data_IF_944405524935
#
_entry.id   IF_944405524935
#
_cell.length_a   1.000
_cell.length_b   1.000
_cell.length_c   1.000
_cell.angle_alpha   90.00
_cell.angle_beta   90.00
_cell.angle_gamma   90.00
#
_symmetry.space_group_name_H-M   'P 1'
#
loop_
_entity.id
_entity.type
_entity.pdbx_description
1 polymer ?
#
# COMPACT_ATOMS: atom_id res chain seq x y z
N UNK A 1 -9.74 -5.60 -31.89
CA UNK A 1 -9.74 -4.19 -31.69
C UNK A 1 -11.13 -3.57 -30.64
N UNK A 2 -12.08 -3.86 -31.37
CA UNK A 2 -13.73 -3.42 -30.93
C UNK A 2 -13.71 -3.79 -29.03
N UNK A 3 -13.07 -5.32 -29.19
CA UNK A 3 -13.51 -5.96 -27.65
C UNK A 3 -12.78 -5.04 -26.49
N UNK A 4 -11.31 -5.08 -27.19
CA UNK A 4 -10.25 -4.58 -26.17
C UNK A 4 -10.79 -2.81 -25.78
N UNK A 5 -11.41 -2.02 -26.77
CA UNK A 5 -11.96 -0.86 -26.51
C UNK A 5 -13.26 -0.43 -25.93
N UNK A 6 -14.23 -1.94 -25.63
CA UNK A 6 -15.11 -2.06 -24.72
C UNK A 6 -14.55 -2.53 -23.14
N UNK A 7 -13.50 -3.48 -23.09
CA UNK A 7 -13.39 -3.40 -21.94
C UNK A 7 -12.74 -2.83 -21.44
N UNK A 8 -11.69 -1.52 -22.29
CA UNK A 8 -11.46 -0.75 -21.45
C UNK A 8 -12.78 0.74 -21.17
N UNK A 9 -13.31 0.57 -22.07
CA UNK A 9 -14.66 1.47 -21.64
C UNK A 9 -15.22 1.01 -20.20
N UNK A 10 -15.38 -0.30 -20.08
CA UNK A 10 -16.16 -0.60 -19.05
C UNK A 10 -15.14 -0.47 -17.83
N UNK A 11 -13.88 -1.29 -18.00
CA UNK A 11 -13.30 -0.75 -16.64
C UNK A 11 -12.95 0.77 -15.90
N UNK A 12 -12.89 1.81 -16.96
CA UNK A 12 -12.97 3.26 -16.88
C UNK A 12 -14.23 3.72 -16.10
N UNK A 13 -15.47 2.56 -16.40
CA UNK A 13 -16.41 2.90 -15.90
C UNK A 13 -17.01 2.90 -14.78
N UNK A 14 -15.93 1.81 -13.89
CA UNK A 14 -15.90 0.99 -12.85
C UNK A 14 -15.06 1.61 -11.58
N UNK A 15 -14.15 2.29 -12.40
CA UNK A 15 -13.30 3.56 -11.41
C UNK A 15 -14.02 4.26 -11.09
N UNK A 16 -13.66 4.73 -9.34
CA UNK A 16 -13.87 5.25 -7.90
C UNK A 16 -13.71 6.54 -8.75
N UNK A 17 -14.18 7.26 -9.64
CA UNK A 17 -13.54 9.13 -10.13
C UNK A 17 -13.80 9.91 -8.32
N UNK A 18 -14.62 9.63 -7.92
CA UNK A 18 -14.55 10.53 -6.60
C UNK A 18 -13.52 10.51 -5.39
N UNK A 19 -13.19 8.80 -5.44
CA UNK A 19 -11.68 8.55 -4.76
C UNK A 19 -10.95 8.99 -5.25
N UNK A 20 -10.66 8.96 -6.95
CA UNK A 20 -9.42 9.23 -7.70
C UNK A 20 -9.15 10.96 -7.06
N UNK A 21 -9.75 11.57 -7.37
CA UNK A 21 -9.96 13.35 -7.53
C UNK A 21 -9.99 13.84 -6.34
N UNK A 22 -10.16 13.04 -5.55
CA UNK A 22 -10.10 13.41 -3.89
C UNK A 22 -7.99 12.65 -3.35
N UNK A 23 -7.52 12.26 -4.13
CA UNK A 23 -6.01 11.49 -3.66
C UNK A 23 -5.34 12.58 -4.31
N UNK A 24 -5.87 12.34 -6.11
CA UNK A 24 -5.22 14.53 -6.75
C UNK A 24 -4.96 15.60 -6.13
N UNK A 25 -6.48 15.39 -5.39
CA UNK A 25 -6.60 16.79 -4.71
C UNK A 25 -5.80 17.17 -3.66
N UNK A 26 -5.50 16.02 -2.94
CA UNK A 26 -4.87 15.71 -1.52
C UNK A 26 -3.22 16.05 -2.06
N UNK A 27 -2.98 15.01 -3.10
CA UNK A 27 -1.87 15.01 -3.73
C UNK A 27 -1.37 16.71 -4.37
N UNK A 28 -2.02 17.24 -4.88
CA UNK A 28 -1.64 18.59 -5.04
C UNK A 28 -1.48 19.89 -4.03
N UNK A 29 -2.60 19.60 -2.87
CA UNK A 29 -2.18 20.19 -1.96
C UNK A 29 -0.90 20.13 -1.35
N UNK A 30 -0.37 18.95 -1.20
CA UNK A 30 0.62 18.52 -0.49
C UNK A 30 2.28 18.88 -1.26
N UNK A 31 2.15 18.93 -2.89
CA UNK A 31 2.94 19.57 -3.58
C UNK A 31 2.61 20.99 -3.67
N UNK A 32 1.85 21.75 -3.12
CA UNK A 32 1.66 23.26 -3.28
C UNK A 32 2.59 23.41 -1.40
N UNK A 33 2.16 22.80 -0.46
CA UNK A 33 2.21 23.29 0.43
C UNK A 33 4.28 22.83 0.45
N UNK A 34 4.46 21.84 0.12
CA UNK A 34 6.00 21.71 -0.28
C UNK A 34 6.80 23.05 -0.96
N UNK A 35 6.15 23.13 -2.06
CA UNK A 35 6.86 24.26 -2.79
C UNK A 35 6.98 25.49 -2.24
N UNK A 36 6.05 26.23 -1.18
CA UNK A 36 5.41 27.15 0.12
C UNK A 36 6.96 27.10 0.83
N UNK A 37 7.05 25.99 1.38
CA UNK A 37 8.18 25.47 2.10
C UNK A 37 9.77 25.39 1.82
N UNK A 38 9.45 25.22 0.56
CA UNK A 38 10.84 25.39 -0.04
C UNK A 38 11.52 27.16 -0.48
N UNK A 39 10.55 27.29 -0.94
CA UNK A 39 10.11 29.39 -1.12
C UNK A 39 11.38 29.88 0.12
N UNK A 40 10.98 29.20 1.30
CA UNK A 40 11.28 29.87 2.82
C UNK A 40 12.46 29.10 3.26
N UNK A 41 12.84 27.81 2.21
CA UNK A 41 14.24 27.31 2.94
C UNK A 41 14.27 26.52 3.72
N UNK A 42 12.81 25.87 3.81
CA UNK A 42 12.69 24.87 4.68
C UNK A 42 12.99 23.78 4.31
N UNK A 43 12.45 23.30 2.79
CA UNK A 43 12.69 21.97 2.28
C UNK A 43 13.38 22.44 0.93
N UNK A 44 14.06 21.30 0.32
CA UNK A 44 15.01 21.06 -0.42
C UNK A 44 14.04 20.56 -2.09
N UNK A 45 14.31 21.01 -3.22
CA UNK A 45 13.72 21.15 -4.59
C UNK A 45 13.90 19.66 -4.50
N UNK A 46 14.82 18.58 -4.19
CA UNK A 46 14.92 16.95 -4.56
C UNK A 46 13.48 16.64 -3.72
N UNK A 47 12.82 17.00 -2.30
CA UNK A 47 11.43 16.50 -2.27
C UNK A 47 10.47 16.63 -2.93
N UNK A 48 10.03 17.89 -4.03
CA UNK A 48 9.06 18.50 -4.86
C UNK A 48 9.32 17.34 -5.85
N UNK A 49 10.75 17.01 -6.50
CA UNK A 49 10.73 16.40 -7.45
C UNK A 49 10.74 15.02 -7.37
N UNK A 50 10.32 14.59 -6.32
CA UNK A 50 10.80 13.31 -5.38
C UNK A 50 8.79 12.90 -4.95
N UNK A 51 8.27 13.97 -4.74
CA UNK A 51 6.86 13.65 -4.13
C UNK A 51 6.15 13.83 -5.69
N UNK A 52 6.18 15.01 -6.52
CA UNK A 52 5.85 14.89 -7.87
C UNK A 52 6.00 13.53 -9.02
N UNK A 53 7.15 12.68 -8.79
CA UNK A 53 7.31 11.49 -9.10
C UNK A 53 6.54 10.38 -8.63
N UNK A 54 6.16 10.56 -7.20
CA UNK A 54 5.34 9.26 -6.55
C UNK A 54 4.43 9.65 -6.97
N UNK A 55 3.52 10.57 -7.37
CA UNK A 55 2.32 11.06 -7.81
C UNK A 55 2.12 10.57 -8.81
N UNK A 56 3.22 10.01 -9.90
CA UNK A 56 2.86 9.86 -11.20
C UNK A 56 3.04 8.79 -11.34
N UNK A 57 3.52 7.81 -10.49
CA UNK A 57 3.62 6.61 -9.86
C UNK A 57 2.46 5.74 -9.54
N UNK A 58 2.09 6.89 -8.29
CA UNK A 58 1.09 6.32 -7.70
C UNK A 58 -0.49 6.30 -8.17
N UNK A 59 -0.78 6.88 -9.48
CA UNK A 59 -1.97 7.07 -10.24
C UNK A 59 -1.28 6.09 -11.56
N UNK A 60 -0.15 5.86 -11.87
CA UNK A 60 -0.32 4.85 -12.77
C UNK A 60 -0.45 3.61 -12.02
N UNK A 61 0.00 3.39 -10.53
CA UNK A 61 -0.23 2.30 -9.78
C UNK A 61 -1.52 2.08 -9.90
N UNK A 62 -2.61 2.46 -9.24
CA UNK A 62 -3.56 2.61 -8.89
C UNK A 62 -4.42 2.18 -10.11
N UNK A 63 -4.49 2.56 -11.28
CA UNK A 63 -4.57 2.33 -12.89
C UNK A 63 -4.58 1.11 -13.31
N UNK A 64 -3.03 0.25 -12.64
CA UNK A 64 -2.93 -0.77 -13.20
C UNK A 64 -3.18 -1.91 -12.09
N UNK A 65 -3.11 -1.65 -11.00
CA UNK A 65 -3.94 -2.63 -9.56
C UNK A 65 -5.87 -2.42 -10.08
N UNK A 66 -6.13 -1.79 -10.20
CA UNK A 66 -7.41 -1.63 -10.46
C UNK A 66 -8.02 -2.69 -11.90
N UNK A 67 -6.92 -2.82 -12.31
CA UNK A 67 -7.19 -4.02 -13.26
C UNK A 67 -7.30 -5.26 -12.71
N UNK A 68 -7.01 -5.51 -11.08
CA UNK A 68 -6.44 -6.91 -10.71
C UNK A 68 -7.92 -6.97 -9.78
N UNK A 69 -8.48 -8.64 -10.15
CA UNK A 69 -9.27 -8.84 -9.57
C UNK A 69 -8.51 -9.13 -7.99
N UNK A 70 -9.11 -8.38 -6.78
CA UNK A 70 -8.71 -8.48 -5.44
C UNK A 70 -9.08 -9.58 -4.66
N UNK A 71 -10.39 -10.33 -5.44
CA UNK A 71 -10.46 -11.71 -4.45
C UNK A 71 -9.49 -12.70 -4.76
N UNK A 72 -9.25 -12.81 -6.63
CA UNK A 72 -7.88 -13.68 -6.83
C UNK A 72 -6.67 -13.21 -5.98
N UNK A 73 -6.26 -12.27 -6.13
CA UNK A 73 -5.30 -11.69 -5.24
C UNK A 73 -5.42 -11.94 -3.68
N UNK A 74 -6.54 -12.16 -2.85
CA UNK A 74 -6.45 -12.29 -1.49
C UNK A 74 -6.43 -13.98 -1.37
N UNK A 75 -6.53 -14.68 -2.45
CA UNK A 75 -6.63 -16.02 -2.48
C UNK A 75 -5.13 -16.36 -2.08
N UNK A 76 -3.97 -15.88 -2.62
CA UNK A 76 -2.48 -15.83 -2.93
C UNK A 76 -1.90 -15.16 -1.64
N UNK A 77 -2.59 -15.46 -0.39
CA UNK A 77 -2.28 -14.90 0.65
C UNK A 77 -1.01 -15.48 0.88
N UNK A 78 -1.31 -16.63 1.56
CA UNK A 78 0.31 -17.79 1.67
C UNK A 78 1.47 -17.16 1.08
N UNK A 79 1.37 -16.27 -0.10
CA UNK A 79 2.97 -16.17 -0.98
C UNK A 79 2.88 -14.81 -0.43
N UNK A 80 2.07 -13.49 -0.36
CA UNK A 80 2.52 -12.04 0.09
C UNK A 80 2.70 -12.15 1.46
N UNK A 81 1.91 -12.45 2.41
CA UNK A 81 1.89 -12.12 4.05
C UNK A 81 3.46 -12.56 4.12
N UNK A 82 3.90 -13.76 3.98
CA UNK A 82 5.17 -14.21 4.42
C UNK A 82 6.14 -13.41 3.66
N UNK A 83 6.09 -12.81 2.54
CA UNK A 83 7.20 -11.70 2.40
C UNK A 83 7.08 -10.82 2.79
N UNK A 84 5.91 -10.26 2.90
CA UNK A 84 5.70 -8.84 4.00
C UNK A 84 6.47 -9.09 5.26
N UNK A 85 6.01 -10.29 5.78
CA UNK A 85 6.58 -10.34 6.85
C UNK A 85 8.34 -10.55 6.94
N UNK A 86 8.83 -11.37 5.86
CA UNK A 86 10.45 -11.24 5.73
C UNK A 86 10.74 -9.89 5.69
N UNK A 87 9.81 -8.82 4.56
CA UNK A 87 10.53 -7.64 4.39
C UNK A 87 10.35 -6.80 5.58
N UNK A 88 9.59 -7.04 6.19
CA UNK A 88 9.38 -6.14 8.02
C UNK A 88 10.53 -6.87 8.85
N UNK A 89 11.50 -8.12 8.94
CA UNK A 89 12.27 -8.26 9.44
C UNK A 89 13.38 -8.36 8.76
N UNK A 90 13.83 -7.90 7.78
CA UNK A 90 14.93 -7.31 6.94
C UNK A 90 15.41 -5.72 7.69
N UNK A 91 14.73 -5.22 8.33
CA UNK A 91 14.96 -3.79 9.24
C UNK A 91 16.16 -4.24 10.38
N UNK A 92 16.24 -5.15 10.71
CA UNK A 92 17.17 -5.77 11.77
C UNK A 92 18.18 -6.25 11.45
N UNK A 93 18.22 -6.28 9.82
CA UNK A 93 19.83 -6.35 9.11
C UNK A 93 20.48 -5.38 9.04
N UNK A 94 21.64 -5.22 7.93
CA UNK A 94 22.14 -3.69 7.67
C UNK A 94 21.52 -3.24 6.70
N UNK A 95 20.48 -3.64 5.98
CA UNK A 95 19.86 -2.71 5.43
C UNK A 95 18.95 -1.76 5.87
N UNK A 96 18.77 -1.86 7.04
CA UNK A 96 17.55 -1.18 7.87
C UNK A 96 18.52 0.40 8.09
N UNK A 97 17.57 1.27 7.76
CA UNK A 97 18.01 2.68 8.38
C UNK A 97 17.12 3.35 9.46
N UNK A 98 17.62 4.30 10.34
CA UNK A 98 16.84 4.82 11.25
C UNK A 98 17.05 6.04 10.52
N UNK A 99 15.63 6.71 10.39
CA UNK A 99 15.62 8.26 10.23
C UNK A 99 14.25 8.95 10.79
N UNK A 100 14.79 10.20 11.76
CA UNK A 100 14.15 10.67 12.77
C UNK A 100 13.83 9.95 13.94
N UNK A 101 14.72 8.81 14.30
CA UNK A 101 14.93 8.02 15.68
C UNK A 101 13.84 6.83 15.75
N UNK A 102 13.08 6.60 14.21
CA UNK A 102 12.89 4.98 13.70
C UNK A 102 13.42 4.65 12.73
N UNK A 103 13.62 3.33 13.42
CA UNK A 103 14.38 2.54 12.46
C UNK A 103 13.21 1.52 11.43
N UNK A 104 12.27 2.47 10.34
CA UNK A 104 11.31 1.84 9.85
C UNK A 104 11.62 1.63 8.19
N UNK A 105 13.03 1.68 7.70
CA UNK A 105 13.54 1.83 6.39
C UNK A 105 14.25 1.08 6.13
N UNK A 106 13.95 0.32 4.88
CA UNK A 106 14.82 -0.29 4.19
C UNK A 106 16.04 0.32 2.70
N UNK A 107 16.77 0.43 3.27
CA UNK A 107 17.93 0.74 1.67
C UNK A 107 18.18 -0.34 0.76
N UNK A 108 17.60 0.07 -0.07
CA UNK A 108 17.90 -1.21 -1.59
C UNK A 108 18.75 -0.64 -2.18
N UNK A 109 19.78 0.30 -1.82
CA UNK A 109 20.93 1.35 -2.70
C UNK A 109 20.58 2.16 -3.70
N UNK A 110 19.33 2.06 -4.72
CA UNK A 110 18.76 2.74 -5.38
C UNK A 110 17.74 3.68 -4.75
N UNK A 111 17.00 3.25 -3.70
CA UNK A 111 16.06 3.51 -3.19
C UNK A 111 15.48 3.03 -1.93
N UNK A 112 14.90 3.60 -0.85
CA UNK A 112 14.40 3.39 0.53
C UNK A 112 13.08 3.08 0.26
N UNK A 113 12.52 2.10 1.12
CA UNK A 113 10.89 1.39 1.40
C UNK A 113 10.59 1.32 2.21
N UNK A 114 9.61 1.29 3.16
CA UNK A 114 9.25 1.03 4.37
C UNK A 114 8.51 -0.27 4.18
N UNK A 115 8.88 -1.04 5.13
CA UNK A 115 8.12 -2.67 4.76
C UNK A 115 6.83 -2.50 4.89
N UNK A 116 6.81 -1.40 6.25
CA UNK A 116 5.13 -1.85 6.91
C UNK A 116 4.19 -1.25 6.19
N UNK A 117 4.48 -0.41 4.67
CA UNK A 117 3.32 -0.19 4.19
C UNK A 117 2.95 -1.47 3.41
N UNK A 118 3.93 -2.21 2.70
CA UNK A 118 3.31 -3.50 2.25
C UNK A 118 3.38 -4.15 3.08
N UNK A 119 3.74 -4.53 4.23
CA UNK A 119 2.88 -5.47 5.34
C UNK A 119 1.12 -5.02 5.88
N UNK A 120 1.05 -4.00 5.68
CA UNK A 120 -0.19 -3.08 5.95
C UNK A 120 -1.39 -3.56 4.83
N UNK A 121 -0.80 -3.82 4.00
CA UNK A 121 -1.19 -4.08 2.75
C UNK A 121 -1.94 -5.50 2.57
N UNK A 122 -0.91 -6.42 3.09
CA UNK A 122 -0.41 -7.92 2.67
C UNK A 122 -1.58 -8.29 3.85
N UNK A 123 -1.51 -7.44 5.38
CA UNK A 123 -2.56 -7.72 6.32
C UNK A 123 -4.05 -7.72 6.10
N UNK A 124 -4.52 -6.27 5.33
CA UNK A 124 -6.05 -6.56 4.96
C UNK A 124 -6.41 -7.06 4.25
N UNK A 125 -5.35 -7.67 3.38
CA UNK A 125 -6.19 -8.76 2.06
C UNK A 125 -6.30 -10.04 3.16
N UNK A 126 -5.08 -10.04 3.23
CA UNK A 126 -5.28 -11.57 3.87
C UNK A 126 -5.99 -11.90 5.06
N UNK A 127 -6.22 -10.78 6.01
CA UNK A 127 -7.40 -10.86 7.09
C UNK A 127 -9.24 -10.64 6.24
N UNK A 128 -9.49 -9.81 5.19
CA UNK A 128 -10.44 -9.86 4.71
C UNK A 128 -10.59 -11.63 4.06
N UNK A 129 -9.45 -12.27 3.42
CA UNK A 129 -10.01 -13.62 2.75
C UNK A 129 -10.09 -14.48 4.09
N UNK A 130 -9.52 -14.24 5.09
CA UNK A 130 -9.91 -15.18 6.29
C UNK A 130 -11.31 -15.15 6.99
N UNK A 131 -11.67 -13.39 7.02
CA UNK A 131 -12.57 -13.44 7.60
C UNK A 131 -13.65 -14.19 6.58
N UNK A 132 -13.53 -13.82 5.50
CA UNK A 132 -14.35 -14.28 4.15
C UNK A 132 -14.91 -16.05 4.47
N UNK A 133 -13.93 -16.64 4.56
CA UNK A 133 -13.23 -18.29 4.90
C UNK A 133 -14.06 -18.62 5.81
N UNK A 134 -13.85 -17.96 7.18
CA UNK A 134 -14.81 -18.07 8.32
C UNK A 134 -16.69 -18.10 8.36
N UNK A 135 -16.78 -17.15 7.96
CA UNK A 135 -18.20 -16.83 7.31
C UNK A 135 -19.06 -16.65 9.37
N UNK A 136 -20.06 -17.53 8.96
CA UNK A 136 -20.61 -18.20 10.24
C UNK A 136 -19.98 -18.54 11.60
N UNK A 137 -18.82 -18.86 11.28
CA UNK A 137 -17.80 -19.77 12.46
C UNK A 137 -17.30 -18.82 13.27
N UNK A 138 -17.34 -17.27 12.99
CA UNK A 138 -16.89 -16.57 13.32
C UNK A 138 -17.45 -16.00 15.27
N UNK A 139 -18.47 -16.66 15.05
CA UNK A 139 -18.78 -16.46 16.57
C UNK A 139 -18.73 -17.49 17.19
N UNK A 140 -17.58 -18.42 16.96
CA UNK A 140 -17.02 -19.41 17.84
C UNK A 140 -15.50 -19.23 18.34
N UNK A 141 -15.50 -19.35 19.96
CA UNK A 141 -14.48 -18.84 20.70
C UNK A 141 -13.04 -19.30 20.03
N UNK A 142 -12.85 -20.41 19.40
CA UNK A 142 -11.84 -20.50 18.82
C UNK A 142 -11.72 -19.76 17.53
N UNK A 143 -12.19 -20.08 16.51
CA UNK A 143 -12.03 -18.80 15.53
C UNK A 143 -11.98 -17.48 15.82
N UNK A 144 -12.56 -17.50 16.65
CA UNK A 144 -12.39 -15.86 17.42
C UNK A 144 -11.39 -15.26 17.60
N UNK A 145 -10.79 -16.31 18.53
CA UNK A 145 -9.02 -15.90 19.07
C UNK A 145 -8.21 -16.08 17.74
N UNK A 146 -8.50 -17.18 16.75
CA UNK A 146 -7.64 -17.10 15.53
C UNK A 146 -7.82 -16.58 14.95
N UNK A 147 -8.58 -15.32 14.40
CA UNK A 147 -8.63 -14.04 13.93
C UNK A 147 -7.83 -12.70 15.09
N UNK A 148 -8.04 -13.02 16.23
CA UNK A 148 -7.40 -11.93 17.43
C UNK A 148 -5.55 -12.17 16.70
N UNK A 149 -5.68 -13.41 16.88
CA UNK A 149 -4.32 -14.08 16.53
C UNK A 149 -3.47 -13.90 15.47
N UNK A 150 -4.61 -13.61 14.27
CA UNK A 150 -4.06 -12.40 12.28
C UNK A 150 -3.66 -11.35 13.31
N UNK A 151 -4.47 -10.77 13.60
CA UNK A 151 -4.70 -9.41 13.92
C UNK A 151 -3.13 -9.05 14.49
N UNK A 152 -2.89 -9.89 15.41
CA UNK A 152 -1.86 -9.31 16.13
C UNK A 152 -0.14 -9.51 15.97
N UNK A 153 -0.07 -10.24 14.14
CA UNK A 153 0.78 -10.36 13.52
C UNK A 153 1.66 -8.96 13.15
N UNK A 154 1.04 -8.23 12.20
CA UNK A 154 1.52 -6.84 12.20
C UNK A 154 2.03 -5.67 13.33
N UNK A 155 2.00 -6.10 15.00
CA UNK A 155 2.05 -5.39 15.94
C UNK A 155 3.38 -6.17 16.54
N UNK A 156 3.61 -7.39 16.07
CA UNK A 156 4.77 -8.34 17.25
C UNK A 156 6.08 -7.82 16.08
#
# INVERSE_FOLDING_TARGET
>A
MKTVLKWLGDYFRHIDWILMLICLCISAFDIYLLSALNEIGYVRQDYIDTQLTACFLGVGAALVIGMIDYKKLAKCWFVYAPVAVILQMLLFTSLGITRAGDLAWLNLGFTTIQPSEILKLAFILSLAWHISKLGDKMNTLPHFLLLCAHFLVPFG
#
